data_IF_784094709910
#
_entry.id   IF_784094709910
#
_cell.length_a   1.000
_cell.length_b   1.000
_cell.length_c   1.000
_cell.angle_alpha   90.00
_cell.angle_beta   90.00
_cell.angle_gamma   90.00
#
_symmetry.space_group_name_H-M   'P 1'
#
loop_
_entity.id
_entity.type
_entity.pdbx_description
1 polymer ?
#
# COMPACT_ATOMS: atom_id res chain seq x y z
N UNK A 1 -0.78 -23.73 -5.54
CA UNK A 1 -0.30 -22.51 -6.07
C UNK A 1 -1.82 -21.77 -6.48
N UNK A 2 -1.81 -20.77 -5.67
CA UNK A 2 -3.19 -19.86 -6.06
C UNK A 2 -2.75 -18.39 -6.18
N UNK A 3 -3.21 -17.65 -7.73
CA UNK A 3 -2.94 -16.53 -7.57
C UNK A 3 -3.52 -15.66 -8.45
N UNK A 4 -3.90 -14.44 -8.32
CA UNK A 4 -4.88 -13.43 -8.72
C UNK A 4 -4.12 -12.38 -9.25
N UNK A 5 -4.61 -11.52 -10.19
CA UNK A 5 -4.35 -10.22 -10.64
C UNK A 5 -5.69 -9.96 -10.96
N UNK A 6 -5.70 -8.44 -10.60
CA UNK A 6 -6.67 -7.68 -11.17
C UNK A 6 -6.02 -6.36 -11.63
N UNK A 7 -6.92 -5.70 -12.49
CA UNK A 7 -6.62 -4.09 -12.49
C UNK A 7 -7.83 -3.69 -12.37
N UNK A 8 -7.08 -2.20 -11.66
CA UNK A 8 -8.66 -1.79 -11.32
C UNK A 8 -8.77 -0.24 -12.23
N UNK A 9 -9.92 0.13 -12.22
CA UNK A 9 -9.88 1.90 -13.05
C UNK A 9 -10.73 2.73 -11.88
N UNK A 10 -11.09 3.24 -11.35
CA UNK A 10 -12.12 4.15 -10.42
C UNK A 10 -11.99 5.65 -11.11
N UNK A 11 -12.84 6.29 -11.78
CA UNK A 11 -13.22 7.61 -11.97
C UNK A 11 -14.46 8.20 -11.09
N UNK A 12 -13.78 9.34 -10.01
CA UNK A 12 -14.35 9.80 -9.13
C UNK A 12 -14.79 11.48 -9.52
N UNK A 13 -16.01 11.25 -9.94
CA UNK A 13 -16.49 12.73 -10.01
C UNK A 13 -16.61 13.43 -8.67
N UNK A 14 -16.52 14.92 -8.75
CA UNK A 14 -16.38 15.65 -7.86
C UNK A 14 -16.07 15.33 -6.33
N UNK A 15 -14.53 15.45 -6.53
CA UNK A 15 -13.72 15.49 -5.14
C UNK A 15 -13.88 16.25 -4.29
N UNK A 16 -14.14 16.46 -3.39
CA UNK A 16 -14.05 17.07 -2.51
C UNK A 16 -12.37 17.36 -1.53
N UNK A 17 -11.93 18.28 -1.78
CA UNK A 17 -10.91 18.92 -1.32
C UNK A 17 -10.55 19.66 -0.18
N UNK A 18 -9.71 19.72 0.57
CA UNK A 18 -9.50 21.05 1.92
C UNK A 18 -9.01 21.81 1.28
N UNK A 19 -8.83 23.01 1.22
CA UNK A 19 -8.05 23.83 0.91
C UNK A 19 -7.67 24.80 2.41
N UNK A 20 -6.48 24.45 2.81
CA UNK A 20 -5.86 25.30 4.04
C UNK A 20 -5.44 26.15 4.18
N UNK A 21 -5.66 26.86 2.70
CA UNK A 21 -5.43 28.31 2.66
C UNK A 21 -6.98 29.28 2.79
N UNK A 22 -7.64 28.54 2.23
CA UNK A 22 -9.21 29.68 2.61
C UNK A 22 -10.46 28.97 3.24
N UNK A 23 -9.64 27.53 4.04
CA UNK A 23 -10.86 26.79 5.30
C UNK A 23 -12.15 26.93 4.83
N UNK A 24 -11.82 26.20 3.60
CA UNK A 24 -13.12 25.70 2.27
C UNK A 24 -13.24 24.48 1.83
N UNK A 25 -14.03 23.53 1.52
CA UNK A 25 -13.93 22.63 1.23
C UNK A 25 -14.26 23.28 -0.75
N UNK A 26 -13.29 22.56 -1.67
CA UNK A 26 -13.53 23.07 -3.08
C UNK A 26 -13.67 21.46 -3.73
N UNK A 27 -14.13 21.50 -4.68
CA UNK A 27 -14.46 20.83 -5.95
C UNK A 27 -13.41 20.68 -6.39
N UNK A 28 -11.93 19.57 -6.18
CA UNK A 28 -11.06 19.48 -7.35
C UNK A 28 -11.29 18.79 -8.72
N UNK A 29 -12.55 18.46 -8.43
CA UNK A 29 -13.21 18.02 -10.43
C UNK A 29 -13.03 16.64 -9.83
N UNK A 30 -12.68 15.93 -11.01
CA UNK A 30 -12.27 14.39 -12.01
C UNK A 30 -11.32 13.88 -10.87
N UNK A 31 -11.20 13.03 -10.41
CA UNK A 31 -9.93 11.93 -10.24
C UNK A 31 -10.36 10.81 -10.63
N UNK A 32 -8.63 10.39 -10.78
CA UNK A 32 -8.80 9.03 -11.82
C UNK A 32 -8.01 7.61 -11.32
N UNK A 33 -8.27 7.47 -10.51
CA UNK A 33 -7.18 6.37 -10.09
C UNK A 33 -7.18 4.82 -10.25
N UNK A 34 -6.03 4.64 -11.08
CA UNK A 34 -5.63 3.40 -12.42
C UNK A 34 -5.10 2.48 -10.91
N UNK A 35 -5.16 0.95 -11.02
CA UNK A 35 -4.47 0.29 -9.76
C UNK A 35 -4.23 -1.14 -10.43
N UNK A 36 -3.42 -1.93 -9.95
CA UNK A 36 -2.81 -3.10 -10.02
C UNK A 36 -2.45 -3.59 -8.54
N UNK A 37 -3.42 -4.64 -8.42
CA UNK A 37 -3.47 -6.20 -7.17
C UNK A 37 -3.41 -7.37 -7.47
N UNK A 38 -2.11 -7.38 -7.23
CA UNK A 38 -1.41 -8.85 -7.60
C UNK A 38 -1.11 -9.81 -6.71
N UNK A 39 -1.91 -10.72 -5.77
CA UNK A 39 -2.14 -11.55 -4.84
C UNK A 39 -1.05 -12.64 -5.16
N UNK A 40 -0.30 -13.93 -4.46
CA UNK A 40 -0.15 -14.85 -5.03
C UNK A 40 0.22 -16.10 -3.91
N UNK A 41 -0.28 -16.84 -3.51
CA UNK A 41 -0.18 -17.85 -2.77
C UNK A 41 0.39 -19.38 -2.81
N UNK A 42 1.60 -19.88 -2.37
CA UNK A 42 2.15 -21.14 -2.99
C UNK A 42 2.56 -21.48 -1.63
N UNK A 43 3.06 -22.80 -1.69
CA UNK A 43 3.55 -23.82 -0.22
C UNK A 43 4.47 -24.21 -1.21
N UNK A 44 5.44 -24.31 0.00
CA UNK A 44 7.32 -24.71 -0.33
C UNK A 44 7.04 -25.92 0.49
N UNK A 45 6.77 -27.11 0.48
CA UNK A 45 7.03 -28.26 1.35
C UNK A 45 6.39 -27.33 2.50
N UNK A 46 7.22 -27.10 4.04
CA UNK A 46 6.24 -27.07 5.02
C UNK A 46 5.92 -25.38 5.37
N UNK A 47 6.59 -24.64 4.38
CA UNK A 47 6.51 -22.87 3.81
C UNK A 47 5.44 -22.72 2.95
N UNK A 48 4.73 -21.81 3.84
CA UNK A 48 3.20 -20.86 3.27
C UNK A 48 3.79 -19.52 3.25
N UNK A 49 3.94 -19.34 1.77
CA UNK A 49 4.33 -17.82 0.78
C UNK A 49 2.72 -17.29 0.33
N UNK A 50 2.50 -16.15 0.95
CA UNK A 50 1.43 -15.19 0.87
C UNK A 50 2.29 -13.55 0.44
N UNK A 51 1.92 -13.82 -1.19
CA UNK A 51 2.72 -12.43 -1.50
C UNK A 51 1.30 -11.39 -2.22
N UNK A 52 1.14 -10.00 -1.63
CA UNK A 52 0.52 -9.33 -2.57
C UNK A 52 1.41 -7.86 -2.82
N UNK A 53 0.91 -7.17 -4.21
CA UNK A 53 1.83 -6.17 -4.44
C UNK A 53 0.75 -5.30 -5.33
N UNK A 54 0.75 -4.04 -4.42
CA UNK A 54 -0.62 -3.25 -4.70
C UNK A 54 0.38 -1.93 -5.49
N UNK A 55 0.09 -1.82 -7.06
CA UNK A 55 0.28 -0.39 -7.60
C UNK A 55 -0.72 0.62 -7.80
N UNK A 56 -0.86 1.72 -7.49
CA UNK A 56 -1.83 2.70 -7.60
C UNK A 56 -0.92 4.00 -8.06
N UNK A 57 -1.92 4.33 -9.22
CA UNK A 57 -1.72 6.23 -9.47
C UNK A 57 -2.96 6.66 -9.70
N UNK A 58 -2.93 7.91 -8.47
CA UNK A 58 -3.80 8.29 -8.43
C UNK A 58 -3.35 10.01 -8.87
N UNK A 59 -4.63 10.05 -10.23
CA UNK A 59 -4.53 11.57 -10.35
C UNK A 59 -4.99 12.48 -10.71
N UNK A 60 -5.52 13.38 -10.39
CA UNK A 60 -6.40 14.69 -10.27
C UNK A 60 -6.49 14.22 -12.13
N UNK A 61 -8.34 13.90 -12.74
CA UNK A 61 -8.23 13.95 -13.98
C UNK A 61 -8.14 15.01 -15.28
N UNK A 62 -7.98 16.18 -14.56
CA UNK A 62 -8.26 17.71 -15.13
C UNK A 62 -6.67 18.45 -15.06
N UNK A 63 -5.80 18.18 -13.97
CA UNK A 63 -4.51 18.83 -14.47
C UNK A 63 -3.33 17.94 -14.16
N UNK A 64 -4.07 16.67 -14.50
CA UNK A 64 -3.02 15.28 -14.50
C UNK A 64 -2.02 15.19 -13.03
N UNK A 65 -2.33 16.03 -12.33
CA UNK A 65 -1.15 15.54 -10.96
C UNK A 65 -1.36 14.51 -10.30
N UNK A 66 -0.46 13.78 -9.93
CA UNK A 66 -0.80 12.62 -8.70
C UNK A 66 -0.81 13.37 -7.51
N UNK A 67 -2.09 12.29 -6.97
CA UNK A 67 -2.52 13.08 -5.66
C UNK A 67 -1.74 12.40 -4.48
N UNK A 68 -1.31 13.27 -3.41
CA UNK A 68 -0.70 13.47 -2.60
C UNK A 68 -0.79 12.32 -1.37
N UNK A 69 -0.09 12.04 -0.76
CA UNK A 69 0.25 10.99 0.57
C UNK A 69 0.04 9.66 0.22
N UNK A 70 -0.11 9.24 -1.10
CA UNK A 70 -0.54 7.60 -1.73
C UNK A 70 0.60 7.21 -2.13
N UNK A 71 1.17 6.23 -1.70
CA UNK A 71 2.46 5.86 -2.00
C UNK A 71 2.19 4.38 -3.39
N UNK A 72 2.92 4.66 -4.13
CA UNK A 72 2.34 4.24 -5.74
C UNK A 72 2.77 2.60 -5.52
N UNK A 73 3.81 2.03 -4.64
CA UNK A 73 3.57 0.69 -4.57
C UNK A 73 3.65 0.39 -3.16
N UNK A 74 3.03 -0.84 -3.01
CA UNK A 74 2.95 -1.45 -1.52
C UNK A 74 3.30 -2.90 -1.95
N UNK A 75 4.19 -3.57 -1.11
CA UNK A 75 4.48 -5.18 -1.11
C UNK A 75 4.08 -5.62 0.53
N UNK A 76 3.51 -6.77 0.52
CA UNK A 76 3.81 -7.29 0.88
C UNK A 76 4.00 -9.06 0.87
N UNK A 77 4.83 -9.58 2.00
CA UNK A 77 5.35 -10.67 2.06
C UNK A 77 5.23 -11.38 3.30
N UNK A 78 4.24 -12.67 3.16
CA UNK A 78 4.21 -13.55 4.57
C UNK A 78 4.72 -14.66 4.85
N UNK A 79 5.57 -15.51 5.34
CA UNK A 79 6.12 -16.59 5.23
C UNK A 79 5.52 -17.02 6.95
N UNK A 80 4.85 -17.96 6.61
CA UNK A 80 4.47 -19.24 7.92
C UNK A 80 5.50 -20.67 7.41
N UNK A 81 5.68 -20.88 8.68
CA UNK A 81 6.29 -22.33 8.59
C UNK A 81 5.81 -22.97 10.29
N UNK A 82 5.79 -24.41 10.31
CA UNK A 82 5.81 -24.86 11.32
C UNK A 82 7.06 -25.77 11.56
N UNK A 83 7.45 -26.03 12.72
CA UNK A 83 8.22 -26.50 13.44
C UNK A 83 8.73 -27.22 14.40
N UNK A 84 8.33 -28.62 14.50
CA UNK A 84 7.32 -29.29 15.93
C UNK A 84 6.01 -28.60 16.56
N UNK A 85 6.42 -28.10 17.98
CA UNK A 85 5.55 -27.18 18.55
C UNK A 85 6.07 -25.98 18.22
N UNK A 86 6.71 -25.34 17.13
CA UNK A 86 6.75 -23.98 17.27
C UNK A 86 6.09 -23.28 15.69
N UNK A 87 4.84 -22.79 16.15
CA UNK A 87 4.41 -21.69 14.33
C UNK A 87 5.04 -20.70 14.39
N UNK A 88 6.20 -20.32 13.55
CA UNK A 88 7.14 -19.24 12.77
C UNK A 88 5.91 -18.43 11.33
N UNK A 89 6.14 -16.84 11.90
CA UNK A 89 5.57 -16.26 11.00
C UNK A 89 6.79 -14.95 10.95
N UNK A 90 6.36 -15.19 9.53
CA UNK A 90 7.65 -13.52 8.80
C UNK A 90 6.47 -12.53 8.18
N UNK A 91 6.40 -11.23 8.56
CA UNK A 91 5.48 -10.47 7.99
C UNK A 91 6.94 -9.14 7.18
N UNK A 92 7.14 -9.02 6.15
CA UNK A 92 8.10 -7.94 5.32
C UNK A 92 6.73 -7.48 4.22
N UNK A 93 6.99 -5.69 5.02
CA UNK A 93 5.78 -4.60 4.27
C UNK A 93 7.29 -3.88 3.94
N UNK A 94 6.93 -3.62 2.22
CA UNK A 94 6.90 -2.33 1.41
C UNK A 94 6.06 -1.32 1.30
N UNK A 95 6.18 -0.47 1.51
CA UNK A 95 5.61 0.84 0.95
C UNK A 95 6.38 1.95 0.28
N UNK A 96 6.36 1.76 -1.04
CA UNK A 96 6.95 2.84 -1.82
C UNK A 96 6.92 4.10 -1.73
N UNK A 97 7.59 4.64 -2.67
CA UNK A 97 7.80 6.27 -2.58
C UNK A 97 6.20 6.73 -2.26
N UNK A 98 6.12 8.23 -1.50
CA UNK A 98 5.20 8.61 -1.75
C UNK A 98 5.35 10.07 -1.86
N UNK A 99 4.63 11.03 -2.67
CA UNK A 99 4.85 12.50 -2.79
C UNK A 99 4.04 13.15 -1.73
N UNK A 100 5.10 14.12 -0.86
CA UNK A 100 3.65 15.26 0.01
C UNK A 100 4.25 16.51 -0.04
N UNK A 101 3.83 17.12 0.57
CA UNK A 101 3.61 18.74 0.57
C UNK A 101 4.36 19.25 1.47
N UNK A 102 5.60 20.00 1.76
CA UNK A 102 6.51 20.40 2.58
C UNK A 102 5.88 21.66 2.77
N UNK A 103 5.21 22.16 4.20
CA UNK A 103 4.11 22.92 5.08
C UNK A 103 5.57 23.81 5.60
N UNK A 104 7.02 23.98 5.22
CA UNK A 104 7.71 24.85 6.55
C UNK A 104 8.35 25.63 5.74
N UNK A 105 7.95 26.05 4.30
CA UNK A 105 8.22 27.28 3.48
C UNK A 105 7.79 27.73 2.33
N UNK A 106 6.91 28.47 2.29
CA UNK A 106 5.85 29.14 1.53
C UNK A 106 7.02 29.45 0.03
N UNK A 107 6.43 29.20 -1.63
CA UNK A 107 5.23 28.13 -1.57
C UNK A 107 5.67 26.79 -1.25
N UNK A 108 4.51 25.95 -0.81
CA UNK A 108 4.60 24.69 -0.48
C UNK A 108 5.17 23.97 -1.78
N UNK A 109 6.29 23.15 -1.58
CA UNK A 109 6.99 22.08 -2.62
C UNK A 109 6.73 21.24 -2.61
N UNK A 110 6.22 20.12 -3.71
CA UNK A 110 5.71 18.76 -3.17
C UNK A 110 7.16 18.13 -3.42
N UNK A 111 7.58 17.35 -1.74
CA UNK A 111 8.81 16.46 -1.67
C UNK A 111 8.17 15.37 -1.91
N UNK A 112 8.67 14.51 -2.90
CA UNK A 112 9.39 12.99 -2.99
C UNK A 112 9.83 12.42 -1.34
N UNK A 113 9.02 11.81 -0.50
CA UNK A 113 9.32 10.84 0.69
C UNK A 113 10.10 9.53 0.17
N UNK A 114 10.84 9.10 0.51
CA UNK A 114 11.52 7.78 0.24
C UNK A 114 10.44 6.78 0.48
N UNK A 115 10.90 5.53 0.03
CA UNK A 115 10.09 4.35 0.36
C UNK A 115 10.38 3.77 1.76
N UNK A 116 9.76 3.35 2.51
CA UNK A 116 9.95 2.85 4.02
C UNK A 116 9.78 1.05 4.38
N UNK A 117 10.60 0.60 4.75
CA UNK A 117 10.12 -1.13 4.65
C UNK A 117 9.83 -1.23 6.09
N UNK A 118 9.33 -1.94 6.82
CA UNK A 118 9.02 -2.85 7.70
C UNK A 118 9.36 -4.44 7.93
N UNK A 119 10.14 -4.79 8.74
CA UNK A 119 10.08 -6.19 8.98
C UNK A 119 9.25 -6.41 10.00
N UNK A 120 8.54 -7.73 10.02
CA UNK A 120 7.76 -8.33 12.12
C UNK A 120 7.92 -9.62 11.56
N UNK A 121 8.90 -10.13 12.95
CA UNK A 121 9.05 -11.58 13.30
C UNK A 121 7.52 -12.09 14.32
N UNK A 122 7.02 -12.77 14.16
CA UNK A 122 5.90 -13.88 14.74
C UNK A 122 6.74 -14.86 15.23
N UNK A 123 6.41 -15.22 16.76
CA UNK A 123 6.52 -17.22 17.37
C UNK A 123 5.59 -17.14 18.21
N UNK A 124 4.76 -18.03 17.85
CA UNK A 124 3.86 -19.35 18.93
C UNK A 124 4.34 -20.30 19.03
N UNK A 125 4.12 -20.75 20.46
CA UNK A 125 4.59 -22.17 20.72
C UNK A 125 3.01 -22.74 20.95
N UNK A 126 2.60 -24.04 19.99
CA UNK A 126 1.43 -24.94 20.44
C UNK A 126 1.85 -25.57 21.05
N UNK A 127 0.92 -25.12 22.83
CA UNK A 127 1.03 -26.32 24.05
C UNK A 127 0.49 -27.56 23.28
N UNK A 128 1.21 -29.02 23.37
CA UNK A 128 0.16 -30.38 23.25
C UNK A 128 -0.36 -30.06 24.34
N UNK A 129 -1.89 -29.89 24.39
CA UNK A 129 -2.34 -30.27 25.31
C UNK A 129 -3.13 -32.10 24.99
N UNK A 130 -2.62 -32.80 26.13
CA UNK A 130 -2.40 -33.93 26.72
C UNK A 130 -3.05 -35.08 25.73
#
# INVERSE_FOLDING_TARGET
MNWRISGYRNDVSDLIDYDDHTLKYYNEGKARIKGVEATANFDTGPLTHTVSYDYVDARNAITDTPLLRRAKQQVKYQLDWQLYDFDWGITYQYLGTRYDKDYSSYPYQTVKMGGVSCGILRLRIRSPLT
#
